data_IF_275179553737
#
_entry.id   IF_275179553737
#
_cell.length_a   1.000
_cell.length_b   1.000
_cell.length_c   1.000
_cell.angle_alpha   90.00
_cell.angle_beta   90.00
_cell.angle_gamma   90.00
#
_symmetry.space_group_name_H-M   'P 1'
#
loop_
_entity.id
_entity.type
_entity.pdbx_description
1 polymer ?
#
# COMPACT_ATOMS: atom_id res chain seq x y z
N UNK A 1 10.66 47.75 -6.74
CA UNK A 1 11.33 46.86 -5.82
C UNK A 1 9.75 45.61 -5.00
N UNK A 2 9.82 44.71 -6.11
CA UNK A 2 9.17 43.45 -5.00
C UNK A 2 9.58 42.02 -5.46
N UNK A 3 9.55 41.34 -4.22
CA UNK A 3 10.76 40.44 -4.78
C UNK A 3 9.99 39.25 -5.31
N UNK A 4 10.47 38.55 -6.37
CA UNK A 4 10.62 37.39 -6.58
C UNK A 4 10.74 36.15 -5.65
N UNK A 5 9.22 35.97 -4.97
CA UNK A 5 9.39 34.61 -4.47
C UNK A 5 10.27 33.48 -4.97
N UNK A 6 11.03 32.93 -4.99
CA UNK A 6 11.79 31.46 -5.46
C UNK A 6 10.68 30.78 -5.38
N UNK A 7 10.39 30.00 -6.63
CA UNK A 7 9.15 29.07 -7.16
C UNK A 7 10.61 28.05 -6.65
N UNK A 8 10.53 27.48 -5.36
CA UNK A 8 11.23 26.50 -5.12
C UNK A 8 11.25 25.31 -5.37
N UNK A 9 11.53 24.97 -7.19
CA UNK A 9 11.34 23.71 -7.82
C UNK A 9 11.06 22.86 -7.26
N UNK A 10 10.11 22.06 -6.74
CA UNK A 10 9.61 20.82 -6.66
C UNK A 10 9.40 20.02 -8.30
N UNK A 11 10.61 19.67 -8.83
CA UNK A 11 10.72 18.68 -10.14
C UNK A 11 10.80 17.38 -9.43
N UNK A 12 9.61 16.96 -9.95
CA UNK A 12 8.63 15.46 -9.20
C UNK A 12 9.61 14.50 -9.76
N UNK A 13 10.58 14.06 -10.87
CA UNK A 13 10.84 13.35 -11.62
C UNK A 13 12.19 12.86 -10.83
N UNK A 14 13.29 14.18 -10.37
CA UNK A 14 14.46 13.31 -9.35
C UNK A 14 14.07 13.24 -8.42
N UNK A 15 12.78 13.25 -7.42
CA UNK A 15 12.68 12.37 -6.38
C UNK A 15 11.90 11.28 -6.53
N UNK A 16 11.08 10.94 -8.03
CA UNK A 16 10.93 9.26 -8.30
C UNK A 16 11.88 8.58 -8.43
N UNK A 17 13.12 9.53 -9.77
CA UNK A 17 14.22 8.97 -9.75
C UNK A 17 15.10 7.88 -8.49
N UNK A 18 14.93 9.41 -7.43
CA UNK A 18 15.80 8.50 -5.78
C UNK A 18 14.92 7.37 -5.46
N UNK A 19 13.51 7.06 -5.16
CA UNK A 19 13.26 6.00 -5.03
C UNK A 19 13.27 4.75 -5.71
N UNK A 20 13.52 4.97 -6.87
CA UNK A 20 12.98 4.16 -8.11
C UNK A 20 14.57 3.34 -7.66
N UNK A 21 16.18 4.07 -8.03
CA UNK A 21 17.14 3.81 -7.50
C UNK A 21 17.89 3.22 -6.43
N UNK A 22 17.59 3.48 -5.38
CA UNK A 22 17.58 2.92 -3.81
C UNK A 22 16.13 1.69 -3.86
N UNK A 23 15.29 1.40 -4.99
CA UNK A 23 14.05 0.78 -4.60
C UNK A 23 14.04 0.68 -3.60
N UNK A 24 13.11 1.88 -2.89
CA UNK A 24 12.45 2.49 -2.04
C UNK A 24 11.04 2.63 -2.23
N UNK A 25 10.13 2.08 -1.42
CA UNK A 25 8.77 2.73 -1.60
C UNK A 25 8.10 2.56 -0.34
N UNK A 26 7.50 3.64 -0.30
CA UNK A 26 6.24 4.44 0.67
C UNK A 26 5.47 3.23 0.95
N UNK A 27 4.94 2.87 2.07
CA UNK A 27 4.30 1.56 2.70
C UNK A 27 2.87 2.19 3.15
N UNK A 28 1.99 2.18 2.77
CA UNK A 28 0.93 2.00 3.85
C UNK A 28 -0.34 1.08 3.89
N UNK A 29 -0.55 0.87 5.03
CA UNK A 29 -1.66 -0.12 5.46
C UNK A 29 -2.66 0.23 6.09
N UNK A 30 -3.98 -0.27 5.13
CA UNK A 30 -5.08 0.19 5.13
C UNK A 30 -5.65 -0.78 5.96
N UNK A 31 -6.57 -0.36 7.16
CA UNK A 31 -6.85 -0.67 8.20
C UNK A 31 -8.52 -0.76 8.41
N UNK A 32 -9.22 -1.71 8.72
CA UNK A 32 -10.93 -1.46 9.67
C UNK A 32 -11.95 -2.54 9.00
N UNK A 33 -12.85 -2.21 9.53
CA UNK A 33 -14.25 -3.84 9.73
C UNK A 33 -13.91 -4.01 8.05
N UNK A 34 -14.70 -4.96 7.80
CA UNK A 34 -15.50 -5.75 6.83
C UNK A 34 -16.23 -4.72 6.15
N UNK A 35 -16.02 -4.45 4.65
CA UNK A 35 -17.30 -3.43 4.07
C UNK A 35 -16.78 -2.01 4.37
N UNK A 36 -16.39 -1.75 5.31
CA UNK A 36 -15.86 0.08 5.68
C UNK A 36 -15.04 0.99 4.54
N UNK A 37 -15.02 0.21 3.21
CA UNK A 37 -14.97 1.37 2.11
C UNK A 37 -13.08 1.13 1.96
N UNK A 38 -12.34 -0.10 2.23
CA UNK A 38 -10.75 0.22 2.49
C UNK A 38 -10.03 0.04 1.01
N UNK A 39 -10.96 -0.64 0.24
CA UNK A 39 -10.11 -0.95 -1.43
C UNK A 39 -10.83 0.60 -2.09
N UNK A 40 -12.07 0.91 -1.80
CA UNK A 40 -12.71 1.99 -2.82
C UNK A 40 -12.09 3.42 -2.31
N UNK A 41 -10.99 3.56 -0.83
CA UNK A 41 -10.32 4.50 -0.65
C UNK A 41 -8.49 4.59 -1.19
N UNK A 42 -7.99 2.93 -1.74
CA UNK A 42 -7.16 2.62 -2.58
C UNK A 42 -7.57 3.33 -3.79
N UNK A 43 -8.29 2.77 -4.63
CA UNK A 43 -8.55 3.22 -5.74
C UNK A 43 -8.48 4.68 -6.08
N UNK A 44 -9.73 5.34 -5.13
CA UNK A 44 -9.48 6.85 -5.10
C UNK A 44 -7.79 7.43 -5.05
N UNK A 45 -7.15 6.66 -3.83
CA UNK A 45 -5.78 7.19 -3.67
C UNK A 45 -5.31 6.57 -5.04
N UNK A 46 -5.17 5.85 -5.55
CA UNK A 46 -4.03 5.27 -7.10
C UNK A 46 -4.95 6.50 -7.96
N UNK A 47 -6.39 6.78 -8.21
CA UNK A 47 -6.83 7.02 -9.35
C UNK A 47 -7.31 5.79 -10.69
N UNK A 48 -7.34 4.56 -10.00
CA UNK A 48 -7.12 2.82 -11.01
C UNK A 48 -7.48 2.01 -10.17
N UNK A 49 -8.71 1.32 -10.88
CA UNK A 49 -9.48 0.77 -10.30
C UNK A 49 -8.77 -0.64 -10.01
N UNK A 50 -9.12 -1.17 -8.85
CA UNK A 50 -8.53 -2.41 -8.24
C UNK A 50 -8.11 -3.79 -8.95
N UNK A 51 -9.33 -3.67 -10.20
CA UNK A 51 -9.06 -4.28 -11.08
C UNK A 51 -7.35 -5.00 -11.96
N UNK A 52 -7.11 -3.68 -11.89
CA UNK A 52 -5.93 -3.18 -12.55
C UNK A 52 -4.63 -3.19 -11.84
N UNK A 53 -5.06 -3.43 -10.30
CA UNK A 53 -3.87 -3.51 -9.20
C UNK A 53 -2.83 -4.50 -9.74
N UNK A 54 -1.55 -4.50 -9.53
CA UNK A 54 -0.61 -5.67 -9.08
C UNK A 54 -0.45 -6.01 -8.09
N UNK A 55 -0.88 -7.69 -7.68
CA UNK A 55 -0.60 -7.85 -6.62
C UNK A 55 0.50 -8.67 -6.31
N UNK A 56 1.64 -8.47 -5.55
CA UNK A 56 2.78 -9.40 -5.09
C UNK A 56 2.70 -10.11 -4.02
N UNK A 57 3.33 -10.99 -3.95
CA UNK A 57 3.66 -11.93 -2.65
C UNK A 57 5.17 -12.01 -2.84
N UNK A 58 5.85 -11.72 -1.79
CA UNK A 58 7.43 -12.23 -1.75
C UNK A 58 8.27 -11.54 -3.16
N UNK A 59 7.94 -10.78 -3.57
CA UNK A 59 8.49 -9.85 -4.90
C UNK A 59 7.51 -11.08 -6.24
N UNK A 60 6.93 -12.07 -6.01
CA UNK A 60 6.35 -12.61 -7.12
C UNK A 60 4.86 -11.97 -7.78
N UNK A 61 4.91 -11.42 -8.73
CA UNK A 61 3.48 -11.20 -9.32
C UNK A 61 2.15 -12.89 -9.29
N UNK A 62 1.57 -12.22 -8.52
CA UNK A 62 0.00 -13.01 -8.65
C UNK A 62 -0.60 -12.97 -10.15
N UNK A 63 -1.21 -14.38 -10.11
CA UNK A 63 -1.97 -14.20 -11.55
C UNK A 63 -3.23 -13.12 -11.70
N UNK A 64 -4.16 -13.15 -12.29
CA UNK A 64 -4.66 -12.00 -12.55
C UNK A 64 -6.30 -12.53 -11.62
N UNK A 65 -6.48 -13.74 -12.05
CA UNK A 65 -7.43 -14.40 -11.26
C UNK A 65 -7.65 -14.47 -9.97
N UNK A 66 -5.97 -14.30 -8.87
CA UNK A 66 -6.23 -14.03 -7.79
C UNK A 66 -6.62 -13.54 -7.59
N UNK A 67 -6.66 -12.08 -7.96
CA UNK A 67 -6.89 -10.68 -7.83
C UNK A 67 -7.88 -10.20 -7.76
N UNK A 68 -8.60 -10.90 -9.00
CA UNK A 68 -10.25 -10.77 -9.03
C UNK A 68 -11.00 -11.34 -7.83
N UNK A 69 -10.90 -12.56 -7.43
CA UNK A 69 -11.63 -13.02 -6.78
C UNK A 69 -11.54 -12.90 -5.02
N UNK A 70 -10.11 -12.23 -5.03
CA UNK A 70 -9.86 -11.83 -3.72
C UNK A 70 -10.58 -10.55 -3.32
N UNK A 71 -10.38 -9.56 -4.39
CA UNK A 71 -11.17 -8.13 -4.12
C UNK A 71 -12.52 -7.89 -4.25
N UNK A 72 -13.10 -8.78 -4.80
CA UNK A 72 -14.85 -9.15 -4.69
C UNK A 72 -15.18 -9.50 -3.25
N UNK A 73 -14.61 -10.54 -2.43
CA UNK A 73 -14.87 -10.85 -1.29
C UNK A 73 -14.07 -10.08 -0.37
N UNK A 74 -13.25 -9.35 -0.34
CA UNK A 74 -12.75 -9.04 0.51
C UNK A 74 -11.49 -9.39 1.21
N UNK A 75 -11.09 -10.27 0.41
CA UNK A 75 -10.30 -11.87 1.48
C UNK A 75 -8.61 -11.33 0.87
N UNK A 76 -8.48 -10.41 1.64
CA UNK A 76 -6.86 -9.42 1.28
C UNK A 76 -6.41 -10.34 2.10
N UNK A 77 -4.95 -10.52 1.74
CA UNK A 77 -3.44 -10.99 2.87
C UNK A 77 -3.05 -9.80 2.77
N UNK A 78 -2.56 -9.26 3.91
CA UNK A 78 -1.64 -7.99 4.48
C UNK A 78 -0.50 -8.07 3.77
N UNK A 79 0.00 -9.14 3.70
CA UNK A 79 1.72 -9.77 3.44
C UNK A 79 1.45 -9.09 1.54
N UNK A 80 0.60 -9.30 1.39
CA UNK A 80 0.37 -9.22 -0.16
C UNK A 80 0.74 -7.76 -0.95
N UNK A 81 1.52 -7.16 -1.68
CA UNK A 81 1.67 -5.72 -2.14
C UNK A 81 0.48 -5.46 -3.02
N UNK A 82 -0.31 -4.55 -2.80
CA UNK A 82 -0.97 -4.21 -3.81
C UNK A 82 -0.27 -2.32 -4.27
N UNK A 83 0.06 -2.82 -5.59
CA UNK A 83 0.36 -2.21 -6.53
C UNK A 83 -0.30 -1.50 -7.79
N UNK A 84 -0.04 0.00 -7.58
CA UNK A 84 -1.03 0.55 -9.33
C UNK A 84 0.21 1.17 -9.94
N UNK A 85 -0.03 1.32 -11.57
CA UNK A 85 0.83 2.00 -12.61
C UNK A 85 0.87 3.35 -12.26
N UNK A 86 -0.49 3.74 -12.50
CA UNK A 86 -0.72 5.37 -11.93
C UNK A 86 -0.41 5.96 -10.43
N UNK A 87 0.39 4.73 -9.56
CA UNK A 87 0.71 5.68 -8.32
C UNK A 87 1.86 4.95 -8.03
N UNK A 88 3.16 5.20 -9.12
CA UNK A 88 4.31 4.80 -8.63
C UNK A 88 4.66 4.89 -7.34
N UNK A 89 5.98 4.30 -7.15
CA UNK A 89 6.66 4.47 -5.80
C UNK A 89 6.00 3.84 -4.40
N UNK A 90 4.62 3.96 -4.52
CA UNK A 90 3.48 3.30 -3.53
C UNK A 90 3.10 1.64 -3.23
N UNK A 91 3.17 1.54 -2.43
CA UNK A 91 3.02 -0.06 -2.00
C UNK A 91 1.64 -0.01 -1.10
N UNK A 92 1.02 -0.76 -1.54
CA UNK A 92 -0.67 -0.75 -0.62
C UNK A 92 -0.62 -1.95 0.26
N UNK A 93 -0.74 -2.25 1.41
CA UNK A 93 -1.08 -3.35 2.72
C UNK A 93 -2.54 -3.12 2.39
N UNK A 94 -3.64 -4.01 2.48
CA UNK A 94 -5.17 -4.35 3.02
C UNK A 94 -5.30 -5.23 3.66
N UNK A 95 -5.81 -4.79 4.99
CA UNK A 95 -6.11 -5.76 6.11
C UNK A 95 -7.28 -6.44 5.19
N UNK A 96 -7.55 -7.69 6.04
CA UNK A 96 -8.85 -8.06 6.33
C UNK A 96 -10.22 -7.90 7.60
N UNK A 97 -11.31 -7.62 7.01
CA UNK A 97 -12.13 -6.63 7.62
C UNK A 97 -12.03 -7.20 9.03
N UNK A 98 -11.48 -6.10 10.05
CA UNK A 98 -11.66 -7.18 11.40
C UNK A 98 -13.72 -7.28 11.44
N UNK A 99 -13.82 -7.94 12.74
CA UNK A 99 -14.63 -8.48 13.36
C UNK A 99 -14.95 -8.49 14.44
N UNK A 100 -16.17 -8.32 15.16
CA UNK A 100 -15.76 -8.68 16.49
C UNK A 100 -16.03 -10.13 17.42
N UNK A 101 -15.03 -10.52 17.91
CA UNK A 101 -14.65 -11.89 18.11
C UNK A 101 -13.03 -12.76 17.51
N UNK A 102 -12.82 -11.53 16.06
CA UNK A 102 -12.08 -12.86 15.73
C UNK A 102 -10.53 -12.28 16.19
N UNK A 103 -10.10 -13.52 16.73
CA UNK A 103 -8.75 -12.73 18.01
C UNK A 103 -7.34 -13.00 16.55
N UNK A 104 -7.44 -13.97 15.42
CA UNK A 104 -6.71 -14.49 14.77
C UNK A 104 -6.33 -13.30 13.93
N UNK A 105 -7.32 -12.24 13.15
CA UNK A 105 -6.86 -11.49 12.52
C UNK A 105 -6.32 -10.21 12.94
N UNK A 106 -6.36 -10.07 14.25
CA UNK A 106 -6.07 -8.94 15.11
C UNK A 106 -4.62 -9.47 15.40
N UNK A 107 -4.67 -10.52 15.46
CA UNK A 107 -3.20 -10.91 15.62
C UNK A 107 -2.21 -11.43 14.31
N UNK A 108 -2.63 -11.46 13.20
CA UNK A 108 -2.21 -11.15 12.02
C UNK A 108 -1.82 -9.61 12.45
N UNK A 109 -2.63 -8.97 12.01
CA UNK A 109 -2.53 -7.18 12.23
C UNK A 109 -0.98 -7.10 13.03
N UNK A 110 -1.03 -7.63 14.44
CA UNK A 110 -0.04 -7.18 15.23
C UNK A 110 1.50 -7.75 14.73
N UNK A 111 1.28 -8.98 13.90
CA UNK A 111 2.59 -9.34 13.28
C UNK A 111 3.11 -8.83 12.77
N UNK A 112 1.90 -8.59 11.66
CA UNK A 112 2.37 -7.82 10.40
C UNK A 112 3.14 -6.31 10.74
N UNK A 113 2.35 -5.39 11.63
CA UNK A 113 3.21 -4.11 11.78
C UNK A 113 4.11 -4.34 12.52
N UNK A 114 4.59 -5.38 13.59
CA UNK A 114 5.63 -5.31 14.39
C UNK A 114 6.79 -5.29 13.72
N UNK A 115 6.23 -6.89 13.02
CA UNK A 115 7.53 -7.13 11.55
C UNK A 115 8.12 -6.08 10.46
N UNK A 116 7.23 -5.23 10.58
CA UNK A 116 7.52 -4.21 9.70
C UNK A 116 7.63 -2.62 10.51
N UNK A 117 7.82 -2.79 11.56
CA UNK A 117 8.19 -1.57 12.47
C UNK A 117 9.70 -1.84 12.75
N UNK A 118 9.88 -2.81 13.04
CA UNK A 118 11.69 -3.39 14.25
C UNK A 118 12.39 -3.92 12.94
N UNK A 119 11.85 -4.42 11.85
CA UNK A 119 12.90 -5.07 11.07
C UNK A 119 14.16 -4.28 10.61
N UNK A 120 14.24 -3.17 10.89
CA UNK A 120 15.47 -2.14 10.61
C UNK A 120 15.67 -2.00 8.77
N UNK A 121 15.00 -2.27 7.90
CA UNK A 121 14.96 -2.21 6.61
C UNK A 121 13.79 -1.01 6.30
N UNK A 122 14.36 -0.20 5.73
CA UNK A 122 13.53 0.81 5.09
C UNK A 122 13.05 0.12 3.78
N UNK A 123 13.31 -0.77 2.99
CA UNK A 123 12.62 -1.25 2.19
C UNK A 123 11.29 -1.80 2.34
N UNK A 124 11.33 -2.16 3.34
CA UNK A 124 10.00 -3.19 4.22
C UNK A 124 9.32 -2.58 5.24
N UNK A 125 9.72 -1.56 5.91
CA UNK A 125 9.62 -0.87 6.16
C UNK A 125 7.97 0.25 6.31
N UNK A 126 6.40 -0.29 7.31
CA UNK A 126 5.53 0.46 7.20
C UNK A 126 5.85 2.07 7.07
N UNK A 127 5.54 3.03 6.25
CA UNK A 127 5.34 4.61 6.87
C UNK A 127 4.04 5.17 6.79
N UNK A 128 2.72 4.61 6.67
CA UNK A 128 1.75 4.98 7.03
C UNK A 128 0.74 3.78 7.77
N UNK A 129 0.44 4.03 8.87
CA UNK A 129 -1.09 3.33 9.01
C UNK A 129 -2.16 4.09 9.08
N UNK A 130 -3.26 3.75 7.85
CA UNK A 130 -4.58 4.76 8.19
C UNK A 130 -5.81 3.28 8.57
#
# INVERSE_FOLDING_TARGET
MASTILDDGFEPQEDLAFWQIRSLSFRVLILGRANAGKSSILERIAGESMEAAQVYRNGVLLSPNHIRGDIERGEHDINEEIRFRSCPGFVFHDSRGLEAGDSNDLKTLYEFVQGRSTGGKLKTQLHMIW
#
